data_IF_140943096457
#
_entry.id   IF_140943096457
#
_cell.length_a   1.000
_cell.length_b   1.000
_cell.length_c   1.000
_cell.angle_alpha   90.00
_cell.angle_beta   90.00
_cell.angle_gamma   90.00
#
_symmetry.space_group_name_H-M   'P 1'
#
loop_
_entity.id
_entity.type
_entity.pdbx_description
1 polymer ?
#
# COMPACT_ATOMS: atom_id res chain seq x y z
N UNK A 1 53.90 58.35 -2.05
CA UNK A 1 52.24 58.27 -1.17
C UNK A 1 52.29 56.46 -1.57
N UNK A 2 51.95 56.19 -0.27
CA UNK A 2 51.88 55.06 -0.02
C UNK A 2 50.08 54.60 -0.11
N UNK A 3 49.63 54.03 -1.52
CA UNK A 3 48.17 53.56 -1.14
C UNK A 3 47.40 52.54 -0.32
N UNK A 4 46.95 52.41 0.71
CA UNK A 4 46.71 51.62 1.13
C UNK A 4 45.91 50.91 0.96
N UNK A 5 45.99 49.66 0.11
CA UNK A 5 44.66 49.03 -0.41
C UNK A 5 43.68 48.79 1.12
N UNK A 6 42.55 49.54 1.38
CA UNK A 6 41.77 48.41 2.04
C UNK A 6 40.75 47.92 1.48
N UNK A 7 41.59 46.26 1.75
CA UNK A 7 40.44 45.14 1.16
C UNK A 7 39.58 45.60 2.21
N UNK A 8 38.03 45.54 1.56
CA UNK A 8 37.17 45.96 2.30
C UNK A 8 36.62 44.27 3.06
N UNK A 9 36.29 44.30 4.50
CA UNK A 9 36.27 43.28 5.30
C UNK A 9 34.43 42.91 5.12
N UNK A 10 33.76 43.87 4.35
CA UNK A 10 32.34 43.17 3.84
C UNK A 10 31.87 42.80 2.70
N UNK A 11 32.99 42.55 2.09
CA UNK A 11 32.65 41.89 0.55
C UNK A 11 33.03 40.33 1.07
N UNK A 12 34.06 40.23 1.79
CA UNK A 12 34.38 38.52 1.92
C UNK A 12 33.31 38.25 3.14
N UNK A 13 32.18 38.74 3.98
CA UNK A 13 31.38 38.67 4.57
C UNK A 13 30.02 38.11 3.94
N UNK A 14 30.18 39.15 2.86
CA UNK A 14 28.71 38.96 1.70
C UNK A 14 28.94 37.39 1.49
N UNK A 15 30.10 37.58 0.61
CA UNK A 15 30.17 36.64 -0.83
C UNK A 15 30.12 34.75 0.80
N UNK A 16 30.54 35.02 1.54
CA UNK A 16 30.70 33.77 3.02
C UNK A 16 29.19 33.71 2.65
N UNK A 17 28.30 34.49 3.74
CA UNK A 17 27.02 34.64 3.30
C UNK A 17 25.99 33.67 2.34
N UNK A 18 26.31 34.46 1.11
CA UNK A 18 25.86 34.18 -0.13
C UNK A 18 25.76 32.15 -0.05
N UNK A 19 27.51 32.18 0.45
CA UNK A 19 27.59 30.56 0.03
C UNK A 19 26.69 29.77 1.05
N UNK A 20 26.77 30.49 2.48
CA UNK A 20 26.33 29.58 3.48
C UNK A 20 24.82 29.50 3.13
N UNK A 21 24.29 30.64 2.65
CA UNK A 21 22.84 30.33 2.08
C UNK A 21 22.61 29.55 0.73
N UNK A 22 23.26 29.19 -0.06
CA UNK A 22 23.37 28.13 -1.46
C UNK A 22 23.86 26.93 -0.58
N UNK A 23 24.45 26.67 0.78
CA UNK A 23 24.22 25.20 0.60
C UNK A 23 23.08 24.31 2.06
N UNK A 24 22.82 26.15 2.72
CA UNK A 24 21.65 26.13 3.64
C UNK A 24 20.43 25.57 2.61
N UNK A 25 19.46 26.22 1.49
CA UNK A 25 18.41 25.75 1.50
C UNK A 25 18.72 24.34 0.92
N UNK A 26 19.19 23.54 0.18
CA UNK A 26 19.53 22.08 0.11
C UNK A 26 19.37 21.19 1.12
N UNK A 27 20.18 21.90 2.17
CA UNK A 27 19.84 21.30 3.38
C UNK A 27 18.90 20.91 3.98
N UNK A 28 17.84 22.66 3.88
CA UNK A 28 16.44 22.33 4.50
C UNK A 28 15.67 21.40 4.39
N UNK A 29 15.51 21.16 2.87
CA UNK A 29 14.90 20.46 1.80
C UNK A 29 15.23 18.78 2.58
N UNK A 30 16.19 18.73 2.39
CA UNK A 30 16.97 17.27 2.97
C UNK A 30 16.69 16.99 4.36
N UNK A 31 16.19 17.87 4.74
CA UNK A 31 15.53 17.60 6.70
C UNK A 31 14.56 17.46 6.72
N UNK A 32 13.83 18.42 6.10
CA UNK A 32 12.34 18.57 5.87
C UNK A 32 11.91 16.83 5.23
N UNK A 33 12.46 16.19 4.46
CA UNK A 33 12.55 14.81 3.58
C UNK A 33 12.21 13.54 4.65
N UNK A 34 13.67 13.90 5.54
CA UNK A 34 14.37 13.21 6.54
C UNK A 34 13.00 13.51 7.68
N UNK A 35 12.68 14.11 7.69
CA UNK A 35 11.38 14.73 9.20
C UNK A 35 10.22 13.81 8.55
N UNK A 36 9.73 13.97 7.41
CA UNK A 36 8.67 13.63 6.45
C UNK A 36 8.99 11.89 6.23
N UNK A 37 9.99 11.01 6.63
CA UNK A 37 10.04 10.04 6.28
C UNK A 37 10.18 9.39 7.61
N UNK A 38 10.94 10.11 8.77
CA UNK A 38 10.69 9.69 10.10
C UNK A 38 9.42 9.75 10.43
N UNK A 39 8.73 10.64 10.42
CA UNK A 39 7.06 10.92 10.96
C UNK A 39 6.18 9.46 10.11
N UNK A 40 6.62 9.06 9.19
CA UNK A 40 6.11 7.66 8.48
C UNK A 40 6.12 6.47 8.52
N UNK A 41 7.71 6.39 8.82
CA UNK A 41 8.26 5.33 9.90
C UNK A 41 7.67 4.98 10.52
N UNK A 42 7.18 6.37 11.98
CA UNK A 42 6.56 5.74 13.13
C UNK A 42 4.90 5.56 13.45
N UNK A 43 4.22 5.30 12.00
CA UNK A 43 3.39 4.72 11.64
C UNK A 43 3.10 3.42 11.75
N UNK A 44 1.95 2.33 12.26
CA UNK A 44 2.39 1.58 12.26
C UNK A 44 2.65 0.47 10.98
N UNK A 45 3.24 -0.60 11.34
CA UNK A 45 3.44 -1.44 9.90
C UNK A 45 1.59 -1.73 9.79
N UNK A 46 1.94 -1.74 8.19
CA UNK A 46 0.60 -2.19 7.57
C UNK A 46 0.86 -3.32 7.60
N UNK A 47 -0.09 -3.94 7.83
CA UNK A 47 -0.60 -5.69 8.55
C UNK A 47 -1.28 -6.14 6.75
N UNK A 48 -1.11 -7.02 6.04
CA UNK A 48 -1.56 -7.24 4.94
C UNK A 48 -2.29 -8.57 5.30
N UNK A 49 -2.67 -9.07 5.45
CA UNK A 49 -3.46 -10.47 5.64
C UNK A 49 -3.23 -11.54 4.38
N UNK A 50 -2.95 -12.24 4.56
CA UNK A 50 -2.90 -13.70 4.18
C UNK A 50 -4.16 -13.82 3.15
N UNK A 51 -3.73 -14.05 1.95
CA UNK A 51 -5.86 -14.15 1.01
C UNK A 51 -5.49 -15.82 0.63
N UNK A 52 -6.56 -16.20 0.95
CA UNK A 52 -6.91 -17.38 1.02
C UNK A 52 -7.64 -17.99 -0.23
N UNK A 53 -8.02 -17.06 -0.80
CA UNK A 53 -9.41 -17.38 -2.24
C UNK A 53 -10.92 -17.17 -1.81
N UNK A 54 -11.34 -16.19 0.11
CA UNK A 54 -12.30 -15.84 0.19
C UNK A 54 -12.81 -14.57 -0.79
N UNK A 55 -13.74 -14.73 -1.56
CA UNK A 55 -14.20 -13.89 -2.59
C UNK A 55 -15.02 -12.33 -1.49
N UNK A 56 -15.47 -12.71 -0.22
CA UNK A 56 -15.68 -11.77 0.73
C UNK A 56 -14.51 -10.94 1.27
N UNK A 57 -13.29 -11.30 1.01
CA UNK A 57 -12.71 -10.71 1.44
C UNK A 57 -11.21 -10.19 0.23
N UNK A 58 -11.68 -10.60 -0.90
CA UNK A 58 -10.24 -10.33 -2.03
C UNK A 58 -10.29 -8.41 -2.35
N UNK A 59 -11.02 -8.16 -2.27
CA UNK A 59 -11.44 -6.76 -2.67
C UNK A 59 -10.39 -5.90 -1.24
N UNK A 60 -11.06 -6.00 -0.25
CA UNK A 60 -10.01 -5.29 0.98
C UNK A 60 -8.76 -5.83 0.92
N UNK A 61 -8.09 -6.82 0.62
CA UNK A 61 -6.79 -7.24 0.13
C UNK A 61 -6.12 -7.19 -0.62
N UNK A 62 -6.67 -6.51 -1.84
CA UNK A 62 -6.15 -5.97 -3.10
C UNK A 62 -5.76 -4.47 -2.55
N UNK A 63 -6.44 -4.03 -1.87
CA UNK A 63 -6.61 -2.31 -1.73
C UNK A 63 -5.52 -2.24 -0.67
N UNK A 64 -5.60 -3.27 0.73
CA UNK A 64 -4.33 -3.43 1.38
C UNK A 64 -3.25 -3.75 0.82
N UNK A 65 -2.73 -4.67 0.14
CA UNK A 65 -1.88 -4.84 -0.85
C UNK A 65 -1.48 -3.46 -1.65
N UNK A 66 -1.99 -2.86 -2.51
CA UNK A 66 -1.97 -1.76 -3.50
C UNK A 66 -0.95 -0.63 -1.93
N UNK A 67 -1.72 -0.34 -0.96
CA UNK A 67 -1.41 0.95 -0.30
C UNK A 67 -0.27 0.55 0.63
N UNK A 68 -0.01 -0.55 0.42
CA UNK A 68 1.39 -1.18 1.43
C UNK A 68 2.25 -1.42 0.72
N UNK A 69 2.11 -1.70 -0.58
CA UNK A 69 3.76 -1.80 -2.05
C UNK A 69 3.59 -0.56 -2.42
N UNK A 70 2.68 0.30 -3.40
CA UNK A 70 2.43 1.06 -3.98
C UNK A 70 3.49 2.25 -3.82
N UNK A 71 3.37 2.32 -2.45
CA UNK A 71 4.99 3.58 -2.02
C UNK A 71 6.22 2.97 -1.94
N UNK A 72 6.29 1.68 -2.31
CA UNK A 72 7.95 1.25 -1.42
C UNK A 72 8.91 0.65 -3.08
N UNK A 73 8.04 0.58 -4.57
CA UNK A 73 8.28 -0.02 -5.43
C UNK A 73 7.40 0.74 -6.33
N UNK A 74 8.00 0.93 -7.05
CA UNK A 74 7.40 0.96 -8.73
C UNK A 74 7.95 -0.05 -9.49
N UNK A 75 8.41 -1.20 -9.39
CA UNK A 75 8.66 -2.39 -10.41
C UNK A 75 7.78 -3.26 -10.11
N UNK A 76 7.15 -3.73 -11.63
CA UNK A 76 6.26 -4.29 -11.89
C UNK A 76 6.40 -5.72 -11.40
N UNK A 77 8.15 -6.33 -11.16
CA UNK A 77 8.48 -7.81 -10.46
C UNK A 77 8.36 -8.01 -9.00
N UNK A 78 8.39 -6.64 -8.33
CA UNK A 78 9.18 -6.96 -7.24
C UNK A 78 7.05 -7.01 -6.64
N UNK A 79 7.02 -6.04 -7.24
CA UNK A 79 5.18 -6.07 -6.80
C UNK A 79 4.30 -7.74 -7.04
N UNK A 80 4.86 -8.40 -7.90
CA UNK A 80 4.53 -9.26 -8.32
C UNK A 80 5.13 -10.64 -7.38
N UNK A 81 6.60 -10.61 -6.88
CA UNK A 81 7.22 -11.09 -5.59
C UNK A 81 6.28 -10.96 -4.55
N UNK A 82 5.90 -9.93 -4.23
CA UNK A 82 5.76 -9.35 -2.90
C UNK A 82 4.18 -10.10 -2.91
N UNK A 83 3.23 -9.77 -4.12
CA UNK A 83 1.99 -10.55 -3.98
C UNK A 83 1.70 -12.16 -3.76
N UNK A 84 2.99 -12.87 -4.11
CA UNK A 84 2.66 -14.19 -3.90
C UNK A 84 2.97 -14.42 -2.33
N UNK A 85 4.23 -13.63 -2.00
CA UNK A 85 4.22 -13.75 -0.60
C UNK A 85 2.66 -13.47 0.56
N UNK A 86 1.68 -12.72 -0.13
CA UNK A 86 0.87 -12.48 0.63
C UNK A 86 -0.12 -13.06 -0.06
N UNK A 87 -0.27 -14.49 -0.52
CA UNK A 87 -0.96 -15.28 -1.27
C UNK A 87 -0.77 -16.70 -0.66
N UNK A 88 -1.53 -17.79 -0.81
CA UNK A 88 -1.84 -18.79 -0.59
C UNK A 88 -3.08 -19.85 -1.18
N UNK A 89 -2.46 -20.63 -1.58
CA UNK A 89 -3.80 -21.98 -2.11
C UNK A 89 -3.93 -21.36 -3.22
N UNK A 90 -5.34 -21.59 -3.94
CA UNK A 90 -5.81 -21.50 -4.87
C UNK A 90 -5.01 -19.73 -5.58
N UNK A 91 -5.45 -18.67 -5.14
CA UNK A 91 -4.95 -17.83 -5.48
C UNK A 91 -3.30 -17.47 -5.80
N UNK A 92 -2.64 -18.42 -4.94
CA UNK A 92 -1.34 -18.43 -5.22
C UNK A 92 -0.80 -19.01 -6.75
N UNK A 93 -1.45 -19.91 -6.70
CA UNK A 93 -1.30 -20.86 -7.83
C UNK A 93 -1.84 -20.48 -9.40
N UNK A 94 -2.88 -19.27 -9.14
CA UNK A 94 -3.31 -18.35 -10.37
C UNK A 94 -2.20 -17.46 -10.48
N UNK A 95 -1.48 -17.09 -9.09
CA UNK A 95 -0.46 -16.06 -9.56
C UNK A 95 1.11 -16.55 -9.99
N UNK A 96 1.33 -17.94 -9.96
CA UNK A 96 2.13 -18.29 -10.70
C UNK A 96 2.20 -18.98 -11.85
N UNK A 97 0.87 -19.24 -12.94
CA UNK A 97 0.42 -19.15 -14.09
C UNK A 97 1.21 -18.48 -14.47
N UNK A 98 1.34 -17.43 -14.27
CA UNK A 98 1.99 -15.94 -15.03
C UNK A 98 3.42 -16.08 -15.35
N UNK A 99 4.05 -17.10 -14.55
CA UNK A 99 5.47 -16.84 -14.54
C UNK A 99 6.23 -17.11 -15.85
N UNK A 100 5.54 -17.51 -16.75
CA UNK A 100 5.66 -17.59 -18.20
C UNK A 100 5.52 -16.26 -18.93
N UNK A 101 5.15 -15.26 -18.25
CA UNK A 101 4.47 -13.83 -18.60
C UNK A 101 5.60 -12.83 -18.58
N UNK A 102 6.05 -11.99 -19.32
CA UNK A 102 6.96 -11.17 -19.14
C UNK A 102 6.87 -10.21 -18.18
N UNK A 103 8.14 -9.90 -17.12
CA UNK A 103 8.06 -9.06 -15.78
C UNK A 103 7.03 -8.32 -15.55
N UNK A 104 7.29 -7.06 -16.95
CA UNK A 104 6.62 -6.00 -16.63
C UNK A 104 5.15 -6.02 -17.07
N UNK A 105 3.98 -7.32 -17.39
CA UNK A 105 2.62 -7.29 -17.82
C UNK A 105 2.32 -8.41 -16.28
N UNK A 106 3.24 -9.14 -16.00
CA UNK A 106 2.88 -10.73 -15.15
C UNK A 106 2.49 -9.95 -13.79
N UNK A 107 2.34 -9.04 -13.35
CA UNK A 107 1.65 -8.35 -11.91
C UNK A 107 0.48 -8.03 -12.43
N UNK A 108 0.03 -7.31 -13.89
CA UNK A 108 -1.18 -6.97 -13.86
C UNK A 108 -2.24 -7.92 -14.38
N UNK A 109 -1.86 -9.23 -15.23
CA UNK A 109 -2.03 -10.72 -15.76
C UNK A 109 -2.47 -11.12 -14.26
N UNK A 110 -1.89 -10.99 -12.69
CA UNK A 110 -1.96 -11.90 -12.06
C UNK A 110 -3.42 -11.34 -11.35
N UNK A 111 -2.76 -9.74 -11.47
CA UNK A 111 -4.38 -9.09 -10.68
C UNK A 111 -5.99 -9.01 -11.89
N UNK A 112 -5.90 -9.51 -12.87
CA UNK A 112 -6.70 -9.38 -13.62
C UNK A 112 -7.56 -10.97 -13.15
N UNK A 113 -6.67 -12.21 -12.90
CA UNK A 113 -6.99 -13.26 -12.57
C UNK A 113 -7.49 -13.31 -11.28
N UNK A 114 -6.96 -12.57 -10.34
CA UNK A 114 -7.78 -12.68 -8.96
C UNK A 114 -8.61 -11.76 -8.71
N UNK A 115 -9.25 -10.62 -9.70
CA UNK A 115 -10.34 -9.92 -9.64
C UNK A 115 -11.14 -11.22 -10.73
N UNK A 116 -11.31 -11.54 -11.50
CA UNK A 116 -11.76 -12.67 -12.31
C UNK A 116 -12.66 -13.18 -11.93
N UNK A 117 -11.65 -13.82 -10.61
CA UNK A 117 -11.91 -15.14 -10.23
C UNK A 117 -12.36 -15.27 -8.61
N UNK A 118 -12.24 -14.12 -7.57
CA UNK A 118 -12.36 -13.55 -6.79
C UNK A 118 -13.40 -12.12 -5.96
N UNK A 119 -12.79 -11.14 -7.45
CA UNK A 119 -13.13 -9.70 -7.25
C UNK A 119 -14.79 -9.47 -8.11
N UNK A 120 -15.06 -10.28 -8.95
CA UNK A 120 -16.34 -10.07 -9.83
C UNK A 120 -17.48 -9.33 -9.09
N UNK A 121 -18.51 -9.53 -9.18
CA UNK A 121 -19.75 -8.57 -8.80
C UNK A 121 -20.67 -9.53 -8.26
N UNK A 122 -21.16 -10.58 -9.49
CA UNK A 122 -21.64 -11.88 -9.35
C UNK A 122 -20.99 -12.80 -8.45
N UNK A 123 -19.28 -13.22 -8.45
CA UNK A 123 -18.93 -14.48 -7.55
C UNK A 123 -18.83 -13.63 -6.43
N UNK A 124 -18.22 -12.65 -5.87
CA UNK A 124 -19.32 -11.66 -4.64
C UNK A 124 -20.26 -12.08 -3.93
N UNK A 125 -21.43 -11.40 -4.83
CA UNK A 125 -22.92 -11.80 -4.70
C UNK A 125 -23.28 -13.13 -4.28
N UNK A 126 -22.48 -14.30 -4.70
CA UNK A 126 -22.81 -15.44 -4.36
C UNK A 126 -22.34 -15.67 -3.09
N UNK A 127 -21.16 -15.61 -2.99
CA UNK A 127 -20.47 -15.85 -1.79
C UNK A 127 -21.20 -14.97 -0.48
N UNK A 128 -21.93 -13.79 -0.60
CA UNK A 128 -22.71 -12.76 0.46
C UNK A 128 -23.99 -14.25 0.60
N UNK A 129 -25.16 -14.21 -0.68
CA UNK A 129 -25.59 -14.94 -0.48
C UNK A 129 -25.91 -16.71 0.16
N UNK A 130 -24.42 -17.21 -0.23
CA UNK A 130 -24.39 -18.47 0.24
C UNK A 130 -24.14 -18.29 2.02
N UNK A 131 -22.87 -17.25 2.09
CA UNK A 131 -23.00 -17.19 3.60
C UNK A 131 -23.82 -16.49 4.28
N UNK A 132 -25.34 -16.18 4.04
CA UNK A 132 -26.34 -15.91 4.35
C UNK A 132 -26.70 -16.98 4.84
N UNK A 133 -27.26 -17.92 4.02
CA UNK A 133 -27.97 -19.10 3.95
C UNK A 133 -27.21 -20.22 4.89
N UNK A 134 -25.88 -19.89 4.51
CA UNK A 134 -25.14 -21.43 5.48
C UNK A 134 -24.99 -20.49 6.98
N UNK A 135 -25.30 -19.26 7.31
CA UNK A 135 -25.33 -18.89 8.79
C UNK A 135 -26.19 -19.67 9.90
N UNK A 136 -25.02 -19.74 10.58
CA UNK A 136 -25.49 -20.70 11.81
C UNK A 136 -27.03 -20.45 13.04
N UNK A 137 -27.81 -21.21 12.94
CA UNK A 137 -28.87 -20.94 13.60
C UNK A 137 -28.86 -19.83 14.82
N UNK A 138 -29.43 -18.74 14.79
CA UNK A 138 -29.66 -17.76 15.72
C UNK A 138 -30.54 -18.13 16.83
N UNK A 139 -29.99 -18.23 17.83
CA UNK A 139 -31.04 -18.55 19.24
C UNK A 139 -31.87 -16.95 19.57
N UNK A 140 -32.85 -17.13 19.90
CA UNK A 140 -34.03 -16.15 20.50
C UNK A 140 -33.20 -15.03 20.96
N UNK A 141 -32.39 -15.65 22.25
CA UNK A 141 -31.32 -14.74 23.34
C UNK A 141 -29.93 -14.47 22.95
N UNK A 142 -29.60 -15.06 21.65
CA UNK A 142 -28.64 -14.65 21.43
C UNK A 142 -28.32 -13.67 20.55
N UNK A 143 -28.58 -12.04 21.44
CA UNK A 143 -28.23 -10.95 20.31
C UNK A 143 -27.18 -10.56 20.53
N UNK A 144 -25.98 -11.35 20.52
CA UNK A 144 -24.98 -10.92 19.63
C UNK A 144 -24.57 -11.54 18.34
N UNK A 145 -25.10 -13.03 17.94
CA UNK A 145 -25.37 -13.53 16.71
C UNK A 145 -26.17 -12.84 15.86
N UNK A 146 -27.22 -12.40 16.42
CA UNK A 146 -28.42 -11.75 15.75
C UNK A 146 -27.03 -10.11 15.41
N UNK A 147 -26.85 -9.82 16.08
CA UNK A 147 -26.36 -7.95 15.62
C UNK A 147 -24.80 -7.98 14.89
N UNK A 148 -24.33 -9.80 14.48
CA UNK A 148 -23.05 -9.97 13.89
C UNK A 148 -24.14 -10.18 12.77
N UNK A 149 -24.89 -10.79 12.73
CA UNK A 149 -25.92 -11.16 10.69
C UNK A 149 -26.05 -9.94 10.22
N UNK A 150 -26.81 -9.05 11.51
CA UNK A 150 -27.31 -7.47 11.04
C UNK A 150 -26.15 -7.34 10.08
N UNK A 151 -24.53 -6.62 11.50
CA UNK A 151 -23.59 -5.96 10.46
C UNK A 151 -23.18 -7.41 9.40
N UNK A 152 -23.43 -8.35 9.23
CA UNK A 152 -22.93 -8.80 7.85
C UNK A 152 -23.48 -8.88 6.39
N UNK A 153 -25.07 -8.18 6.98
CA UNK A 153 -25.86 -8.23 5.65
C UNK A 153 -25.55 -6.65 5.12
N UNK A 154 -25.75 -5.71 5.95
CA UNK A 154 -25.25 -4.68 6.06
C UNK A 154 -23.52 -4.04 5.00
N UNK A 155 -22.61 -5.06 5.18
CA UNK A 155 -21.82 -5.35 4.16
C UNK A 155 -21.86 -5.94 2.59
N UNK A 156 -22.99 -5.85 2.54
CA UNK A 156 -23.94 -6.41 1.14
C UNK A 156 -23.87 -5.87 0.14
N UNK A 157 -24.38 -4.16 0.39
CA UNK A 157 -24.84 -2.89 -0.21
C UNK A 157 -23.56 -2.38 -0.42
#
# INVERSE_FOLDING_TARGET
MCRHEKHNVDDYVHHGADSLHKVLQPQNKVTEMLIKQQSLSQLPQRDISTFTGDPLTCRSFIRAFEHAINSKTDSHQDRLYYLKQFTSGEPLDLIQSCEHIKPDRAYKEARELLDRHYGDEMTIATAYIKKAMEWLHIRPEDRKGLNAFALFLVGCC
#
